data_IF_335770399788
#
_entry.id   IF_335770399788
#
_cell.length_a   1.000
_cell.length_b   1.000
_cell.length_c   1.000
_cell.angle_alpha   90.00
_cell.angle_beta   90.00
_cell.angle_gamma   90.00
#
_symmetry.space_group_name_H-M   'P 1'
#
loop_
_entity.id
_entity.type
_entity.pdbx_description
1 polymer ?
#
# COMPACT_ATOMS: atom_id res chain seq x y z
N UNK A 1 -21.97 9.55 33.33
CA UNK A 1 -20.35 8.79 33.62
C UNK A 1 -20.07 7.35 32.40
N UNK A 2 -21.26 6.62 32.50
CA UNK A 2 -21.21 5.58 31.58
C UNK A 2 -20.91 5.68 29.97
N UNK A 3 -22.25 6.84 29.69
CA UNK A 3 -22.16 7.38 28.14
C UNK A 3 -21.25 7.93 27.89
N UNK A 4 -20.25 8.63 28.17
CA UNK A 4 -19.49 9.07 28.29
C UNK A 4 -18.14 8.47 27.71
N UNK A 5 -17.86 7.07 28.22
CA UNK A 5 -17.32 6.16 28.31
C UNK A 5 -17.24 5.76 27.33
N UNK A 6 -18.64 5.28 26.91
CA UNK A 6 -19.16 4.22 25.67
C UNK A 6 -18.73 4.86 24.32
N UNK A 7 -19.26 6.66 24.41
CA UNK A 7 -19.31 7.58 22.98
C UNK A 7 -17.51 7.22 23.20
N UNK A 8 -16.66 8.00 23.93
CA UNK A 8 -15.51 7.69 23.43
C UNK A 8 -14.29 6.93 23.40
N UNK A 9 -15.02 5.30 23.98
CA UNK A 9 -14.35 4.18 23.07
C UNK A 9 -14.41 3.99 21.69
N UNK A 10 -15.57 4.08 21.60
CA UNK A 10 -16.71 4.21 20.29
C UNK A 10 -15.84 4.96 19.01
N UNK A 11 -15.66 6.12 19.55
CA UNK A 11 -14.69 7.19 18.87
C UNK A 11 -13.56 6.67 18.32
N UNK A 12 -12.48 5.84 19.71
CA UNK A 12 -11.43 5.70 19.00
C UNK A 12 -11.43 4.49 18.50
N UNK A 13 -12.36 3.77 18.31
CA UNK A 13 -12.39 2.63 17.43
C UNK A 13 -12.26 2.78 16.10
N UNK A 14 -13.57 3.92 16.09
CA UNK A 14 -13.98 4.28 14.42
C UNK A 14 -12.62 4.98 13.76
N UNK A 15 -11.80 6.46 15.11
CA UNK A 15 -10.53 6.08 14.46
C UNK A 15 -9.50 5.00 14.18
N UNK A 16 -9.37 4.31 15.13
CA UNK A 16 -8.15 2.91 14.51
C UNK A 16 -8.39 2.65 13.35
N UNK A 17 -10.07 1.58 13.69
CA UNK A 17 -10.54 1.46 12.32
C UNK A 17 -10.11 2.19 10.71
N UNK A 18 -10.60 3.68 10.57
CA UNK A 18 -10.25 4.12 9.55
C UNK A 18 -9.20 4.75 9.19
N UNK A 19 -8.07 4.69 10.32
CA UNK A 19 -6.83 4.65 9.69
C UNK A 19 -6.01 3.52 9.15
N UNK A 20 -6.74 2.46 9.93
CA UNK A 20 -6.53 0.96 8.95
C UNK A 20 -7.01 1.10 7.77
N UNK A 21 -8.39 1.14 7.16
CA UNK A 21 -9.26 1.27 6.44
C UNK A 21 -8.49 2.48 5.00
N UNK A 22 -7.37 3.54 5.79
CA UNK A 22 -6.79 4.43 5.05
C UNK A 22 -5.28 3.82 4.45
N UNK A 23 -4.88 2.54 4.91
CA UNK A 23 -3.87 2.67 5.65
C UNK A 23 -4.18 1.12 4.14
N UNK A 24 -5.36 0.28 4.20
CA UNK A 24 -5.59 -0.25 3.18
C UNK A 24 -5.74 0.34 1.52
N UNK A 25 -6.20 1.43 1.66
CA UNK A 25 -6.98 1.92 0.43
C UNK A 25 -6.20 2.48 -0.05
N UNK A 26 -4.87 3.04 -0.18
CA UNK A 26 -3.80 3.34 -0.39
C UNK A 26 -2.56 2.29 -0.42
N UNK A 27 -3.04 0.85 -1.25
CA UNK A 27 -2.10 0.21 -1.11
C UNK A 27 -1.06 0.35 -1.76
N UNK A 28 -0.82 1.47 -3.09
CA UNK A 28 -0.11 1.57 -3.82
C UNK A 28 1.14 2.98 -3.49
N UNK A 29 2.41 3.42 -3.07
CA UNK A 29 2.80 4.42 -2.84
C UNK A 29 3.51 4.73 -4.63
N UNK A 30 3.46 6.21 -4.57
CA UNK A 30 4.50 6.25 -5.76
C UNK A 30 6.01 6.14 -5.90
N UNK A 31 6.72 5.08 -6.60
CA UNK A 31 7.64 5.02 -6.78
C UNK A 31 8.70 6.13 -6.56
N UNK A 32 9.61 5.75 -5.53
CA UNK A 32 10.65 6.89 -5.29
C UNK A 32 11.49 7.39 -6.39
N UNK A 33 11.75 6.10 -6.81
CA UNK A 33 12.64 6.73 -7.93
C UNK A 33 12.54 6.90 -9.16
N UNK A 34 11.37 6.39 -9.84
CA UNK A 34 10.61 6.81 -11.04
C UNK A 34 9.41 8.14 -10.81
N UNK A 35 9.25 8.23 -9.67
CA UNK A 35 7.99 9.39 -9.30
C UNK A 35 6.57 8.52 -9.80
N UNK A 36 6.16 7.45 -10.08
CA UNK A 36 5.19 7.01 -10.73
C UNK A 36 5.25 6.49 -12.20
N UNK A 37 6.29 6.83 -13.34
CA UNK A 37 6.57 7.08 -14.25
C UNK A 37 6.70 5.60 -14.80
N UNK A 38 7.36 4.59 -13.70
CA UNK A 38 7.34 3.03 -14.42
C UNK A 38 8.88 3.21 -14.26
N UNK A 39 9.10 4.18 -15.50
CA UNK A 39 10.43 4.22 -16.29
C UNK A 39 11.61 5.21 -16.14
N UNK A 40 12.45 5.28 -16.63
CA UNK A 40 13.27 6.25 -16.58
C UNK A 40 13.91 6.85 -17.78
N UNK A 41 14.72 7.95 -17.97
CA UNK A 41 15.05 8.25 -19.37
C UNK A 41 16.10 8.05 -19.12
N UNK A 42 17.50 6.99 -20.13
CA UNK A 42 18.56 6.75 -19.99
C UNK A 42 19.57 7.71 -19.69
N UNK A 43 20.75 7.33 -19.00
CA UNK A 43 21.38 9.08 -18.88
C UNK A 43 22.67 9.69 -19.52
N UNK A 44 22.47 8.35 -20.91
CA UNK A 44 23.23 8.86 -21.99
C UNK A 44 22.55 8.95 -23.09
N UNK A 45 21.44 8.43 -23.53
CA UNK A 45 20.68 8.54 -24.54
C UNK A 45 19.47 8.88 -24.00
N UNK A 46 18.68 9.88 -23.93
CA UNK A 46 17.40 10.53 -23.59
C UNK A 46 16.27 10.14 -24.28
N UNK A 47 16.40 9.12 -25.26
CA UNK A 47 15.35 8.51 -26.02
C UNK A 47 15.06 7.24 -25.64
N UNK A 48 16.27 6.52 -25.22
CA UNK A 48 16.33 5.15 -25.06
C UNK A 48 15.19 5.39 -23.09
N UNK A 49 14.27 4.82 -23.02
CA UNK A 49 13.32 4.69 -21.52
C UNK A 49 14.12 3.58 -21.12
N UNK A 50 14.47 3.23 -19.55
CA UNK A 50 15.31 2.30 -19.33
C UNK A 50 13.89 2.06 -18.47
N UNK A 51 13.15 0.64 -18.21
CA UNK A 51 12.63 0.42 -16.95
C UNK A 51 13.16 0.30 -15.72
N UNK A 52 12.44 0.98 -14.61
CA UNK A 52 12.60 0.91 -12.97
C UNK A 52 12.97 0.00 -12.75
N UNK A 53 13.73 -1.03 -12.86
CA UNK A 53 14.32 -1.71 -12.26
C UNK A 53 13.96 -2.29 -10.48
N UNK A 54 13.55 -1.47 -9.88
CA UNK A 54 12.96 -0.96 -8.40
C UNK A 54 11.30 -1.33 -8.34
N UNK A 55 10.47 -1.13 -9.39
CA UNK A 55 9.18 -1.33 -9.41
C UNK A 55 9.04 -2.20 -10.43
N UNK A 56 9.64 -2.61 -10.91
CA UNK A 56 9.75 -3.49 -12.38
C UNK A 56 8.59 -3.08 -13.89
N UNK A 57 9.22 -2.28 -13.91
CA UNK A 57 7.91 -0.95 -14.66
C UNK A 57 6.70 -0.78 -14.10
N UNK A 58 6.03 -1.43 -13.03
CA UNK A 58 4.67 -0.95 -12.70
C UNK A 58 4.37 0.51 -12.40
N UNK A 59 5.80 1.48 -11.91
CA UNK A 59 5.45 3.26 -11.18
C UNK A 59 5.39 2.68 -9.81
N UNK A 60 4.65 1.89 -9.65
CA UNK A 60 4.12 1.17 -7.91
C UNK A 60 5.14 1.09 -6.69
N UNK A 61 4.93 1.49 -5.60
CA UNK A 61 5.80 0.56 -4.66
C UNK A 61 4.14 -0.01 -3.99
N UNK A 62 4.42 -1.42 -3.72
CA UNK A 62 3.59 -1.91 -2.72
C UNK A 62 3.57 -1.53 -1.41
N UNK A 63 2.88 -0.90 -0.50
CA UNK A 63 2.48 -0.57 0.87
C UNK A 63 2.32 -1.58 1.86
N UNK A 64 2.39 -1.81 2.84
CA UNK A 64 2.15 -2.85 3.96
C UNK A 64 0.49 -3.52 3.65
N UNK A 65 -0.17 -2.50 3.60
CA UNK A 65 -1.74 -3.22 3.05
C UNK A 65 -1.92 -4.15 1.92
N UNK A 66 -1.06 -3.72 0.80
CA UNK A 66 -0.80 -5.23 -0.02
C UNK A 66 -0.49 -6.31 0.42
N UNK A 67 0.47 -5.88 0.99
CA UNK A 67 1.69 -7.02 1.51
C UNK A 67 0.55 -7.92 2.97
N UNK A 68 -0.13 -7.47 3.57
CA UNK A 68 -1.44 -7.99 4.41
C UNK A 68 -2.34 -8.79 3.59
N UNK A 69 -2.73 -7.80 2.79
CA UNK A 69 -3.96 -9.19 2.01
C UNK A 69 -3.57 -10.25 1.24
N UNK A 70 -2.03 -9.91 0.85
CA UNK A 70 -2.28 -11.32 0.11
C UNK A 70 -1.24 -11.94 1.08
N UNK A 71 -0.63 -11.75 2.02
CA UNK A 71 -0.30 -12.81 3.35
C UNK A 71 -2.17 -13.58 3.75
N UNK A 72 -2.95 -12.91 4.24
CA UNK A 72 -4.23 -13.00 4.68
C UNK A 72 -4.31 -14.40 3.77
N UNK A 73 -4.93 -13.57 2.22
CA UNK A 73 -4.92 -14.67 0.94
C UNK A 73 -4.09 -15.59 0.92
N UNK A 74 -2.86 -16.07 1.20
CA UNK A 74 -2.13 -17.26 1.29
C UNK A 74 -2.55 -17.98 2.40
N UNK A 75 -2.51 -17.65 3.36
CA UNK A 75 -2.98 -18.51 4.74
C UNK A 75 -3.96 -18.86 4.37
N UNK A 76 -5.35 -18.59 4.06
CA UNK A 76 -6.67 -18.72 3.77
C UNK A 76 -6.92 -19.77 3.01
N UNK A 77 -5.68 -19.48 1.42
CA UNK A 77 -5.58 -20.36 0.93
C UNK A 77 -4.68 -21.68 1.37
N UNK A 78 -3.61 -21.81 2.17
CA UNK A 78 -3.11 -22.68 2.97
C UNK A 78 -4.18 -23.49 3.40
N UNK A 79 -4.86 -22.98 4.51
CA UNK A 79 -6.20 -23.36 5.61
C UNK A 79 -6.91 -23.86 5.03
N UNK A 80 -7.41 -23.99 3.28
CA UNK A 80 -8.34 -24.86 2.49
C UNK A 80 -7.86 -26.11 1.63
N UNK A 81 -7.01 -26.19 2.08
CA UNK A 81 -6.35 -27.51 1.64
C UNK A 81 -5.64 -28.72 2.53
#
# INVERSE_FOLDING_TARGET
>A
MVTLVLLASLALAGYALSYLALCYAKPFGRCRRCKGAGQRPGLIIRRLTRECRRCGATGKRVRVGRRLIEHVRTEYRAGQQ
#
